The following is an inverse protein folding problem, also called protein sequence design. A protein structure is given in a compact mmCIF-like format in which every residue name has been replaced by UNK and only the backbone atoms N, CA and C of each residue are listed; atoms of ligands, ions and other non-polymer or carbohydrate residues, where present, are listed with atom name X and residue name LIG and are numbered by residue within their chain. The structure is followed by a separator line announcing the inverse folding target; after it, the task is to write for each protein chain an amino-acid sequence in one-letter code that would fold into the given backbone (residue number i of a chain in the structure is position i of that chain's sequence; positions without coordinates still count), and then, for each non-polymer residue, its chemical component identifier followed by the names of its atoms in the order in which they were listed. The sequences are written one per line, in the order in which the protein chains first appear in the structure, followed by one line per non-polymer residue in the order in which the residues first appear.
data_IF_087544232296
#
_entry.id   IF_087544232296
#
_cell.length_a   1.000
_cell.length_b   1.000
_cell.length_c   1.000
_cell.angle_alpha   90.00
_cell.angle_beta   90.00
_cell.angle_gamma   90.00
#
_symmetry.space_group_name_H-M   'P 1'
#
loop_
_entity.id
_entity.type
_entity.pdbx_description
1 polymer ?
#
# COMPACT_ATOMS: atom_id res chain seq x y z
N UNK A 1 -36.55 8.37 -27.21
CA UNK A 1 -35.97 8.83 -26.73
C UNK A 1 -36.32 9.05 -25.47
N UNK A 2 -35.80 8.21 -24.67
CA UNK A 2 -36.34 8.18 -23.24
C UNK A 2 -35.05 8.28 -22.30
N UNK A 3 -34.70 9.22 -21.51
CA UNK A 3 -33.91 9.74 -20.37
C UNK A 3 -34.36 8.90 -19.38
N UNK A 4 -33.03 7.77 -18.99
CA UNK A 4 -33.24 7.02 -17.61
C UNK A 4 -32.17 7.65 -16.71
N UNK A 5 -33.15 8.30 -15.92
CA UNK A 5 -32.79 9.31 -14.97
C UNK A 5 -31.63 8.49 -13.59
N UNK A 6 -29.95 8.93 -13.65
CA UNK A 6 -28.92 8.81 -13.20
C UNK A 6 -29.40 8.65 -11.56
N UNK A 7 -29.44 8.37 -10.67
CA UNK A 7 -30.19 8.29 -9.72
C UNK A 7 -28.56 8.31 -9.20
N UNK A 8 -28.18 9.72 -8.19
CA UNK A 8 -27.14 10.45 -7.75
C UNK A 8 -27.12 10.08 -6.14
N UNK A 9 -26.70 8.39 -5.79
CA UNK A 9 -26.48 8.11 -4.27
C UNK A 9 -25.24 9.02 -3.79
N UNK A 10 -26.28 9.99 -3.04
CA UNK A 10 -25.30 10.88 -1.99
C UNK A 10 -24.99 9.67 -0.90
N UNK A 11 -23.38 8.95 -1.53
CA UNK A 11 -22.76 8.65 -0.11
C UNK A 11 -22.22 9.29 1.02
N UNK A 12 -23.13 9.28 2.19
CA UNK A 12 -22.36 9.67 3.27
C UNK A 12 -21.94 8.46 4.30
N UNK A 13 -20.45 9.48 3.43
CA UNK A 13 -19.60 7.79 4.47
C UNK A 13 -18.83 9.21 5.85
N UNK A 14 -19.49 8.65 7.11
CA UNK A 14 -18.91 8.90 8.07
C UNK A 14 -17.68 8.31 8.45
N UNK A 15 -16.92 8.00 7.44
CA UNK A 15 -15.77 7.70 8.08
C UNK A 15 -14.67 8.58 9.01
N UNK A 16 -14.54 8.01 10.10
CA UNK A 16 -13.75 8.35 11.31
C UNK A 16 -12.66 7.55 10.33
N UNK A 17 -11.80 8.58 9.36
CA UNK A 17 -10.78 8.27 9.04
C UNK A 17 -9.84 8.43 10.33
N UNK A 18 -9.31 7.50 10.68
CA UNK A 18 -8.20 7.33 11.34
C UNK A 18 -6.98 7.53 10.40
N UNK A 19 -6.75 9.08 10.31
CA UNK A 19 -5.35 9.37 9.34
C UNK A 19 -4.39 8.63 9.88
N UNK A 20 -3.46 8.52 8.70
CA UNK A 20 -2.19 8.31 8.93
C UNK A 20 -1.73 8.82 10.45
N UNK A 21 -1.06 8.94 11.35
CA UNK A 21 -0.80 9.13 12.78
C UNK A 21 -0.49 10.86 12.01
N UNK A 22 -1.10 11.81 12.86
CA UNK A 22 -0.99 13.12 12.68
C UNK A 22 0.45 14.17 12.57
N UNK A 23 1.53 12.92 12.65
CA UNK A 23 2.98 13.28 13.02
C UNK A 23 3.81 12.67 12.53
N UNK A 24 3.55 11.39 11.84
CA UNK A 24 4.54 10.83 11.03
C UNK A 24 4.98 11.57 9.78
N UNK A 25 6.45 11.84 9.72
CA UNK A 25 7.24 12.98 8.83
C UNK A 25 7.31 12.42 7.84
N UNK A 26 7.18 12.45 6.60
CA UNK A 26 7.12 12.16 5.60
C UNK A 26 8.93 11.95 5.05
N UNK A 27 9.10 10.16 4.79
CA UNK A 27 10.47 10.25 4.09
C UNK A 27 10.65 11.10 2.78
N UNK A 28 11.63 11.38 3.21
CA UNK A 28 12.32 12.60 1.80
C UNK A 28 14.01 12.11 1.52
N UNK A 29 13.90 11.43 0.30
CA UNK A 29 15.26 10.32 -0.21
C UNK A 29 15.61 10.36 -1.71
N UNK A 30 16.15 9.08 -1.83
CA UNK A 30 16.61 9.06 -3.15
C UNK A 30 16.84 7.74 -2.94
N UNK A 31 16.51 6.84 -4.66
CA UNK A 31 16.99 5.10 -4.68
C UNK A 31 17.65 5.20 -5.68
N UNK A 32 19.05 4.58 -5.43
CA UNK A 32 19.83 4.16 -6.43
C UNK A 32 19.52 2.61 -7.28
N UNK A 33 18.82 2.49 -8.17
CA UNK A 33 18.20 1.27 -8.57
C UNK A 33 19.47 0.56 -9.71
N UNK A 34 20.98 1.03 -9.70
CA UNK A 34 21.97 1.04 -10.69
C UNK A 34 22.43 -0.23 -9.05
N UNK A 35 22.28 -0.23 -7.96
CA UNK A 35 22.70 -0.90 -6.84
C UNK A 35 22.25 -2.14 -6.69
N UNK A 36 23.68 -2.89 -7.32
CA UNK A 36 23.65 -4.87 -7.21
C UNK A 36 22.95 -5.16 -8.67
N UNK A 37 22.32 -4.24 -9.64
CA UNK A 37 22.11 -4.59 -11.16
C UNK A 37 23.51 -5.18 -12.13
N UNK A 38 23.53 -5.39 -12.89
CA UNK A 38 24.72 -6.52 -13.56
C UNK A 38 24.93 -5.45 -14.81
N UNK A 39 23.37 -4.79 -15.65
CA UNK A 39 23.50 -4.29 -16.90
C UNK A 39 24.25 -2.67 -16.28
N UNK A 40 24.02 -1.92 -14.97
CA UNK A 40 23.61 -0.91 -14.68
C UNK A 40 23.07 0.72 -15.36
N UNK A 41 22.16 0.00 -16.01
CA UNK A 41 21.20 0.87 -16.95
C UNK A 41 19.86 1.41 -16.33
N UNK A 42 19.59 1.40 -14.88
CA UNK A 42 18.62 1.37 -14.39
C UNK A 42 18.85 2.94 -13.71
N UNK A 43 17.83 3.66 -13.35
CA UNK A 43 18.12 5.08 -12.76
C UNK A 43 18.55 5.31 -11.14
N UNK A 44 18.86 6.40 -11.10
CA UNK A 44 19.34 6.93 -9.52
C UNK A 44 18.11 8.25 -9.66
N UNK A 45 16.97 7.75 -8.58
CA UNK A 45 16.12 8.55 -8.02
C UNK A 45 15.84 9.29 -7.34
N UNK A 46 15.56 10.79 -7.29
CA UNK A 46 15.40 11.49 -6.17
C UNK A 46 15.58 12.75 -6.38
N UNK A 47 14.93 13.63 -5.02
CA UNK A 47 14.54 13.43 -3.35
C UNK A 47 13.39 13.02 -4.77
N UNK A 48 12.30 12.19 -3.60
CA UNK A 48 11.06 11.81 -3.65
C UNK A 48 10.11 11.23 -2.21
N UNK A 49 9.27 11.09 -2.23
CA UNK A 49 8.64 10.38 -0.64
C UNK A 49 7.24 9.65 -1.39
N UNK A 50 7.25 9.43 -3.03
CA UNK A 50 6.00 8.81 -3.05
C UNK A 50 6.52 7.78 -4.10
N UNK A 51 5.55 6.56 -4.25
CA UNK A 51 5.48 5.79 -5.31
C UNK A 51 4.02 6.01 -5.93
N UNK A 52 3.60 6.34 -7.00
CA UNK A 52 2.30 6.41 -8.04
C UNK A 52 2.36 5.10 -8.28
N UNK A 53 1.05 4.37 -8.16
CA UNK A 53 0.96 3.16 -9.01
C UNK A 53 0.45 3.41 -9.88
N UNK A 54 0.54 2.31 -10.74
CA UNK A 54 -0.59 1.85 -12.47
C UNK A 54 -1.32 1.54 -12.04
N UNK A 55 -2.20 0.80 -13.28
CA UNK A 55 -3.81 0.18 -13.22
C UNK A 55 -3.13 -1.66 -12.52
N UNK A 56 -3.71 -1.59 -11.02
CA UNK A 56 -3.22 -3.20 -10.59
C UNK A 56 -4.55 -3.96 -10.42
N UNK A 57 -4.69 -5.03 -9.56
CA UNK A 57 -5.41 -5.99 -10.05
C UNK A 57 -5.72 -6.26 -8.56
N UNK A 58 -6.61 -6.54 -7.60
CA UNK A 58 -6.86 -6.84 -6.19
C UNK A 58 -8.04 -8.30 -6.54
N UNK A 59 -7.73 -9.34 -5.91
CA UNK A 59 -8.39 -10.87 -5.72
C UNK A 59 -9.10 -10.79 -4.52
N UNK A 60 -9.85 -10.78 -4.18
CA UNK A 60 -10.82 -10.81 -2.88
C UNK A 60 -11.17 -11.91 -2.70
N UNK A 61 -11.14 -13.00 -2.09
CA UNK A 61 -11.53 -14.54 -1.71
C UNK A 61 -12.50 -14.64 -0.21
N UNK A 62 -13.21 -14.70 -0.05
CA UNK A 62 -14.65 -14.77 0.67
C UNK A 62 -14.19 -16.04 1.67
N UNK A 63 -13.67 -15.49 3.49
CA UNK A 63 -13.43 -16.25 4.25
C UNK A 63 -14.46 -16.45 5.10
N UNK A 64 -15.46 -15.77 5.03
CA UNK A 64 -16.64 -16.16 5.82
C UNK A 64 -17.48 -15.25 6.05
N UNK A 65 -18.62 -15.13 6.30
CA UNK A 65 -19.75 -13.94 6.95
C UNK A 65 -20.33 -14.40 8.66
N UNK A 66 -19.99 -13.08 9.38
CA UNK A 66 -20.67 -13.25 10.48
C UNK A 66 -21.16 -12.06 11.01
N UNK A 67 -22.76 -12.06 11.50
CA UNK A 67 -23.28 -10.60 12.03
C UNK A 67 -23.59 -9.74 10.82
N UNK A 68 -23.51 -10.15 9.22
CA UNK A 68 -23.47 -9.37 8.16
C UNK A 68 -22.19 -8.59 7.71
N UNK A 69 -21.36 -8.85 8.09
CA UNK A 69 -19.88 -8.81 8.48
C UNK A 69 -19.20 -10.05 7.27
N UNK A 70 -18.38 -9.50 5.84
CA UNK A 70 -18.12 -10.64 5.09
C UNK A 70 -16.58 -10.23 5.28
N UNK A 71 -15.93 -11.34 5.08
CA UNK A 71 -14.55 -11.37 5.71
C UNK A 71 -13.61 -12.21 4.46
N UNK A 72 -13.00 -11.43 3.80
CA UNK A 72 -11.68 -11.67 2.80
C UNK A 72 -10.55 -12.28 3.22
N UNK A 73 -9.86 -12.74 1.96
CA UNK A 73 -8.12 -12.72 1.90
C UNK A 73 -8.32 -12.15 0.85
N UNK A 74 -7.05 -11.31 0.57
CA UNK A 74 -6.90 -10.37 -0.46
C UNK A 74 -5.79 -10.37 -1.01
N UNK A 75 -5.70 -10.12 -1.78
CA UNK A 75 -4.47 -10.11 -2.68
C UNK A 75 -4.23 -9.29 -3.68
N UNK A 76 -3.20 -8.29 -4.22
CA UNK A 76 -2.86 -6.98 -4.68
C UNK A 76 -1.83 -7.10 -5.51
N UNK A 77 -1.47 -7.00 -7.11
CA UNK A 77 -0.51 -6.75 -7.61
C UNK A 77 -0.19 -5.51 -8.67
N UNK A 78 0.33 -4.80 -8.54
CA UNK A 78 0.38 -3.28 -9.61
C UNK A 78 1.67 -3.03 -9.79
N UNK A 79 2.13 -2.23 -10.16
CA UNK A 79 3.65 -1.69 -10.85
C UNK A 79 3.39 -0.03 -10.62
N UNK A 80 4.67 0.18 -10.34
CA UNK A 80 5.40 1.89 -10.05
C UNK A 80 5.37 2.65 -11.59
N UNK A 81 4.46 3.57 -11.79
CA UNK A 81 4.52 4.69 -12.68
C UNK A 81 5.15 5.41 -12.50
N UNK A 82 5.59 6.03 -11.70
CA UNK A 82 6.82 7.52 -11.28
C UNK A 82 6.81 7.06 -9.55
N UNK A 83 7.48 7.86 -9.68
CA UNK A 83 8.31 8.64 -8.47
C UNK A 83 7.84 9.82 -8.38
N UNK A 84 7.16 10.68 -6.22
CA UNK A 84 6.76 12.03 -6.77
C UNK A 84 7.64 12.61 -5.68
N UNK A 85 7.41 13.97 -5.59
CA UNK A 85 8.28 14.82 -4.33
C UNK A 85 6.80 15.68 -4.09
N UNK A 86 6.08 15.42 -3.22
CA UNK A 86 4.79 16.47 -2.78
C UNK A 86 3.59 16.53 -3.63
N UNK A 87 3.65 15.55 -4.52
CA UNK A 87 2.63 15.25 -5.74
C UNK A 87 2.98 15.90 -6.75
N UNK A 88 4.60 16.08 -6.92
CA UNK A 88 5.35 16.46 -8.45
C UNK A 88 6.15 15.57 -9.06
N UNK A 89 6.09 14.87 -10.13
CA UNK A 89 6.68 13.59 -10.38
C UNK A 89 8.15 14.26 -10.41
N UNK A 90 9.22 13.10 -10.20
CA UNK A 90 10.44 12.91 -10.39
C UNK A 90 10.90 11.73 -11.37
N UNK A 91 11.82 12.23 -12.30
CA UNK A 91 11.87 12.21 -13.85
C UNK A 91 13.04 10.26 -13.00
N UNK A 92 12.40 9.12 -13.76
CA UNK A 92 12.94 8.03 -13.78
C UNK A 92 12.69 7.48 -15.39
N UNK A 93 14.24 7.88 -15.91
CA UNK A 93 14.12 7.34 -17.26
C UNK A 93 13.79 6.22 -17.76
N UNK A 94 14.66 5.25 -17.39
CA UNK A 94 14.54 3.39 -16.93
C UNK A 94 13.31 2.92 -16.28
N UNK A 95 12.79 3.67 -15.70
CA UNK A 95 11.35 3.08 -14.93
C UNK A 95 10.25 2.30 -16.40
N UNK A 96 9.97 1.30 -16.53
CA UNK A 96 9.56 0.89 -17.05
C UNK A 96 9.71 1.09 -18.56
N UNK A 97 11.46 0.87 -18.82
CA UNK A 97 11.87 0.60 -20.10
C UNK A 97 13.09 -0.07 -19.85
N UNK A 98 14.14 -0.17 -18.73
CA UNK A 98 15.40 -0.93 -19.01
C UNK A 98 14.85 -1.81 -17.25
N UNK A 99 13.93 -1.05 -16.53
CA UNK A 99 13.37 -1.76 -14.84
C UNK A 99 12.38 -1.53 -14.79
N UNK A 100 11.25 -2.65 -14.22
CA UNK A 100 10.52 -2.12 -13.32
C UNK A 100 10.18 -2.60 -11.99
N UNK A 101 9.71 -1.77 -11.43
CA UNK A 101 9.27 -1.94 -9.73
C UNK A 101 7.42 -2.45 -9.59
N UNK A 102 7.23 -3.04 -9.20
CA UNK A 102 6.51 -3.87 -8.97
C UNK A 102 5.82 -4.28 -7.20
N UNK A 103 4.68 -3.77 -7.29
CA UNK A 103 4.42 -4.00 -6.03
C UNK A 103 3.16 -5.30 -5.93
N UNK A 104 2.88 -6.06 -4.57
CA UNK A 104 3.01 -7.14 -4.20
C UNK A 104 2.39 -6.94 -2.95
N UNK A 105 0.94 -7.23 -2.30
CA UNK A 105 0.51 -7.38 -1.38
C UNK A 105 -0.65 -8.24 -1.06
N UNK A 106 -0.63 -9.22 -0.09
CA UNK A 106 -1.63 -9.95 0.57
C UNK A 106 -2.12 -9.44 1.80
N UNK A 107 -3.81 -9.60 1.86
CA UNK A 107 -4.08 -8.80 3.22
C UNK A 107 -5.44 -9.47 3.46
N UNK A 108 -5.96 -9.05 5.37
CA UNK A 108 -6.82 -9.66 5.10
C UNK A 108 -7.86 -8.49 5.70
N UNK A 109 -8.78 -8.49 4.94
CA UNK A 109 -10.10 -7.80 5.31
C UNK A 109 -11.56 -7.82 5.28
N UNK A 110 -12.39 -7.15 5.86
CA UNK A 110 -13.54 -7.33 6.47
C UNK A 110 -14.38 -6.17 6.11
N UNK A 111 -15.59 -6.50 5.65
CA UNK A 111 -16.75 -5.28 5.27
C UNK A 111 -18.16 -5.38 5.90
N UNK A 112 -18.18 -4.54 6.77
CA UNK A 112 -19.70 -4.74 6.79
C UNK A 112 -20.76 -4.47 6.15
N UNK A 113 -22.17 -4.85 6.86
CA UNK A 113 -23.56 -4.71 5.48
C UNK A 113 -23.54 -3.19 5.32
N UNK A 114 -22.90 -2.24 6.06
CA UNK A 114 -23.03 -1.05 5.26
C UNK A 114 -21.98 0.00 4.60
N UNK A 115 -20.85 -1.12 4.31
CA UNK A 115 -19.47 -1.27 3.42
C UNK A 115 -18.63 -0.33 4.21
N UNK A 116 -18.69 -0.19 5.34
CA UNK A 116 -17.33 -0.28 6.26
C UNK A 116 -16.47 -1.40 5.98
N UNK A 117 -15.32 -0.71 5.42
CA UNK A 117 -13.81 -1.79 5.21
C UNK A 117 -13.10 -1.43 6.11
N UNK A 118 -12.56 -3.04 7.24
CA UNK A 118 -11.28 -3.23 8.13
C UNK A 118 -9.98 -3.83 7.15
N UNK A 119 -9.34 -3.66 7.27
CA UNK A 119 -7.85 -4.25 6.85
C UNK A 119 -6.94 -4.81 8.32
N UNK A 120 -7.14 -5.72 8.90
CA UNK A 120 -6.41 -6.61 9.92
C UNK A 120 -5.26 -6.75 9.81
N UNK A 121 -4.18 -6.83 9.26
CA UNK A 121 -3.28 -7.93 9.01
C UNK A 121 -2.78 -7.77 7.42
N UNK A 122 -1.44 -8.02 7.23
CA UNK A 122 -0.88 -8.58 5.30
C UNK A 122 0.98 -8.37 5.48
N UNK A 123 1.00 -8.27 3.94
CA UNK A 123 2.46 -8.27 3.98
C UNK A 123 2.34 -7.65 2.43
N UNK A 124 3.26 -6.31 2.39
CA UNK A 124 3.56 -5.39 1.35
C UNK A 124 4.63 -5.95 0.68
N UNK A 125 5.28 -5.69 -0.38
CA UNK A 125 6.36 -5.96 -1.03
C UNK A 125 6.68 -5.05 -2.50
N UNK A 126 7.66 -4.24 -2.59
CA UNK A 126 7.96 -3.75 -3.49
C UNK A 126 9.51 -4.33 -4.37
N UNK A 127 9.43 -4.87 -5.54
CA UNK A 127 10.29 -5.76 -5.77
C UNK A 127 11.00 -5.02 -7.23
N UNK A 128 12.55 -5.14 -7.15
CA UNK A 128 13.28 -4.10 -8.16
C UNK A 128 12.71 -5.75 -9.68
N UNK A 129 12.80 -5.64 -10.44
CA UNK A 129 13.31 -6.38 -11.52
C UNK A 129 13.69 -5.54 -12.79
N UNK A 130 15.27 -6.30 -13.03
CA UNK A 130 15.88 -5.60 -14.48
C UNK A 130 15.28 -6.12 -15.73
N UNK A 131 14.00 -7.16 -15.95
CA UNK A 131 13.86 -7.30 -17.46
C UNK A 131 12.02 -6.92 -16.71
N UNK A 132 11.63 -6.28 -18.10
CA UNK A 132 10.51 -5.99 -18.12
C UNK A 132 9.53 -7.42 -18.35
N UNK A 133 8.58 -7.85 -17.63
CA UNK A 133 7.93 -8.91 -17.94
C UNK A 133 6.87 -8.85 -17.05
N UNK A 134 6.47 -8.61 -16.47
CA UNK A 134 5.37 -8.30 -15.53
C UNK A 134 3.97 -8.30 -16.43
N UNK A 135 2.94 -9.36 -16.32
CA UNK A 135 1.56 -10.06 -17.11
C UNK A 135 0.36 -10.41 -16.35
N UNK A 136 -0.49 -9.88 -16.00
CA UNK A 136 -1.83 -9.97 -15.38
C UNK A 136 -2.25 -10.87 -15.67
N UNK A 137 -2.16 -11.52 -17.12
CA UNK A 137 -3.22 -13.12 -17.87
C UNK A 137 -2.08 -14.13 -17.28
N UNK A 138 -0.96 -13.75 -17.46
CA UNK A 138 -0.13 -15.15 -17.01
C UNK A 138 0.11 -15.47 -15.55
N UNK A 139 0.11 -14.31 -14.67
CA UNK A 139 -0.23 -14.09 -13.61
C UNK A 139 1.67 -14.28 -13.02
N UNK A 140 2.18 -13.03 -13.78
CA UNK A 140 4.30 -13.46 -13.87
C UNK A 140 5.19 -12.15 -13.95
N UNK A 141 6.10 -12.21 -13.46
CA UNK A 141 6.73 -10.75 -13.17
C UNK A 141 6.65 -10.03 -12.34
N UNK A 142 6.01 -10.11 -11.19
CA UNK A 142 5.36 -9.06 -9.94
C UNK A 142 6.72 -9.52 -9.04
N UNK A 143 7.25 -10.91 -9.14
CA UNK A 143 8.19 -11.31 -7.89
C UNK A 143 9.07 -12.01 -7.83
N UNK A 144 9.47 -11.94 -9.07
CA UNK A 144 10.83 -12.92 -9.52
C UNK A 144 11.94 -12.01 -9.55
N UNK A 145 11.89 -10.49 -9.44
CA UNK A 145 12.92 -9.63 -9.07
C UNK A 145 13.49 -9.47 -7.98
N UNK A 146 14.23 -8.54 -7.12
CA UNK A 146 14.81 -8.51 -5.86
C UNK A 146 13.52 -7.73 -5.37
N UNK A 147 13.26 -8.04 -3.97
CA UNK A 147 12.51 -7.12 -2.96
C UNK A 147 13.46 -6.51 -2.26
N UNK A 148 13.38 -4.92 -2.34
CA UNK A 148 14.03 -3.93 -2.03
C UNK A 148 12.99 -3.18 -0.83
N UNK A 149 12.20 -3.65 -1.10
CA UNK A 149 11.47 -2.97 0.73
C UNK A 149 10.13 -3.76 0.69
N UNK A 150 10.26 -3.71 1.84
CA UNK A 150 9.12 -5.31 2.58
C UNK A 150 8.85 -4.68 3.77
N UNK A 151 7.35 -4.62 3.85
CA UNK A 151 6.48 -4.29 4.97
C UNK A 151 5.86 -5.44 5.76
N UNK A 152 4.95 -5.05 7.10
CA UNK A 152 3.73 -5.53 7.21
C UNK A 152 2.38 -4.61 7.20
N UNK A 153 1.32 -5.50 6.98
CA UNK A 153 -0.01 -4.32 6.72
C UNK A 153 -0.79 -4.23 8.56
N UNK A 154 -0.60 -3.23 9.24
CA UNK A 154 -0.85 -3.37 10.60
C UNK A 154 -2.34 -2.63 10.82
N UNK A 155 -2.53 -1.95 9.41
CA UNK A 155 -4.00 -1.31 9.69
C UNK A 155 -4.43 -1.27 8.51
N UNK A 156 -5.92 -0.94 8.31
CA UNK A 156 -6.61 -0.37 7.23
C UNK A 156 -7.74 0.32 7.59
N UNK A 157 -8.46 1.15 6.68
CA UNK A 157 -9.95 1.35 7.05
C UNK A 157 -10.42 1.72 5.82
N UNK A 158 -11.83 1.59 5.07
CA UNK A 158 -12.12 1.91 4.11
C UNK A 158 -13.59 2.01 3.96
N UNK A 159 -14.53 2.20 2.56
CA UNK A 159 -15.61 2.17 2.67
C UNK A 159 -15.68 1.18 1.27
N UNK A 160 -16.82 0.82 1.00
CA UNK A 160 -17.24 0.41 -0.21
C UNK A 160 -18.84 0.58 -0.81
N UNK A 161 -19.19 0.39 -1.65
CA UNK A 161 -20.46 -0.03 -2.40
C UNK A 161 -21.16 -0.91 -1.43
N UNK A 162 -22.35 -1.10 -1.39
CA UNK A 162 -23.33 -2.03 -0.63
C UNK A 162 -23.22 -3.11 -1.44
N UNK A 163 -23.51 -2.90 -2.72
CA UNK A 163 -23.16 -4.61 -3.90
C UNK A 163 -21.80 -4.61 -4.09
N UNK A 164 -20.80 -3.94 -3.45
CA UNK A 164 -19.41 -4.08 -3.20
C UNK A 164 -18.39 -3.67 -4.53
N UNK A 165 -19.42 -2.69 -5.80
CA UNK A 165 -19.03 -2.21 -7.07
C UNK A 165 -17.81 -1.34 -6.59
N UNK A 166 -17.52 -0.86 -5.56
CA UNK A 166 -16.43 0.47 -6.15
C UNK A 166 -16.46 -0.22 -4.37
N UNK A 167 -14.68 0.49 -4.13
CA UNK A 167 -14.15 0.87 -2.80
C UNK A 167 -13.12 1.15 -2.48
N UNK A 168 -12.45 2.45 -1.82
CA UNK A 168 -11.42 3.17 -1.54
C UNK A 168 -10.94 2.55 0.16
N UNK A 169 -9.61 2.04 0.06
CA UNK A 169 -9.07 1.20 1.31
C UNK A 169 -7.80 2.08 1.40
N UNK A 170 -7.50 3.01 2.90
CA UNK A 170 -6.10 3.63 3.10
C UNK A 170 -5.75 2.00 4.09
N UNK A 171 -4.58 2.28 3.78
CA UNK A 171 -3.63 0.93 4.85
C UNK A 171 -2.54 1.57 5.44
N UNK A 172 -2.01 1.47 6.74
CA UNK A 172 -0.91 1.53 6.94
C UNK A 172 -0.12 0.48 7.13
N UNK A 173 1.24 0.62 7.04
CA UNK A 173 2.69 -0.13 6.45
C UNK A 173 3.54 -0.01 7.09
N UNK A 174 4.15 -0.52 8.54
CA UNK A 174 5.63 -1.44 9.07
C UNK A 174 6.48 -1.47 7.74
N UNK A 175 7.17 -0.78 7.69
CA UNK A 175 8.32 -1.33 6.91
C UNK A 175 9.35 -1.99 7.67
N UNK A 176 9.29 -3.02 7.34
CA UNK A 176 9.67 -4.53 8.34
C UNK A 176 11.58 -4.33 7.79
N UNK A 177 11.81 -3.94 6.33
CA UNK A 177 12.79 -4.40 5.62
C UNK A 177 13.25 -3.48 4.54
N UNK A 178 14.44 -2.76 3.99
CA UNK A 178 14.59 -2.00 2.55
C UNK A 178 16.01 -2.04 2.59
N UNK A 179 16.88 -2.61 1.05
CA UNK A 179 17.95 -2.00 0.65
C UNK A 179 18.57 -0.99 0.92
N UNK A 180 19.68 -1.18 1.71
CA UNK A 180 20.20 0.42 2.08
C UNK A 180 20.41 0.54 1.22
N UNK A 181 21.40 -0.40 0.18
CA UNK A 181 22.23 0.28 -0.86
C UNK A 181 21.22 0.92 -2.09
N UNK A 182 20.17 0.70 -2.35
CA UNK A 182 19.29 1.16 -2.67
C UNK A 182 18.91 2.74 -2.24
N UNK A 183 17.53 2.83 -0.77
CA UNK A 183 17.65 4.09 -0.03
C UNK A 183 18.49 4.74 0.61
N UNK A 184 18.77 5.89 0.32
CA UNK A 184 19.00 6.55 1.03
C UNK A 184 18.33 8.21 1.20
N UNK A 185 17.97 8.47 2.58
CA UNK A 185 18.67 7.91 3.51
C UNK A 185 17.78 6.72 4.36
N UNK A 186 18.90 5.73 5.25
CA UNK A 186 18.57 4.74 5.73
C UNK A 186 17.74 5.16 7.10
N UNK A 187 16.31 5.52 6.65
CA UNK A 187 15.07 6.19 7.52
C UNK A 187 14.24 5.45 7.24
N UNK A 188 13.39 4.88 6.70
CA UNK A 188 12.13 4.27 6.09
C UNK A 188 11.76 3.60 7.11
N UNK A 189 10.67 3.89 7.43
CA UNK A 189 9.65 3.13 9.03
C UNK A 189 8.15 2.57 8.63
N UNK A 190 7.84 3.69 7.95
CA UNK A 190 6.84 3.11 7.70
C UNK A 190 6.42 3.38 6.06
N UNK A 191 5.02 3.11 5.81
CA UNK A 191 4.54 3.46 4.10
C UNK A 191 3.03 3.55 4.84
N UNK A 192 2.39 4.40 3.70
CA UNK A 192 1.04 4.53 3.94
C UNK A 192 0.64 4.33 2.07
N UNK A 193 -0.77 3.46 1.94
CA UNK A 193 -0.90 3.35 0.67
C UNK A 193 -2.80 3.47 0.74
N UNK A 194 -2.87 3.90 -0.26
CA UNK A 194 -4.58 4.10 -0.68
C UNK A 194 -4.31 3.16 -1.83
N UNK A 195 -5.37 2.06 -1.59
CA UNK A 195 -6.20 1.29 -3.13
C UNK A 195 -7.49 1.90 -2.98
N UNK A 196 -7.85 2.26 -4.26
CA UNK A 196 -9.21 2.27 -4.81
C UNK A 196 -9.48 1.34 -5.78
N UNK A 197 -10.67 0.60 -5.56
CA UNK A 197 -11.09 -0.85 -5.67
C UNK A 197 -12.39 -0.27 -7.04
N UNK A 198 -12.47 -1.46 -7.96
CA UNK A 198 -13.75 -0.91 -9.08
C UNK A 198 -13.60 -2.06 -9.65
N UNK A 199 -15.10 -2.50 -9.55
CA UNK A 199 -15.77 -3.87 -10.04
C UNK A 199 -16.84 -3.68 -10.12
N UNK A 200 -17.10 -4.29 -11.71
CA UNK A 200 -18.26 -4.61 -12.94
C UNK A 200 -17.93 -2.61 -13.44
N UNK A 201 -17.32 -2.21 -13.11
CA UNK A 201 -17.25 -0.62 -14.58
C UNK A 201 -16.72 -1.49 -15.97
N UNK A 202 -17.49 -0.67 -17.14
CA UNK A 202 -17.37 -0.85 -18.33
C UNK A 202 -15.76 -0.49 -19.12
N UNK A 203 -15.24 0.31 -17.93
CA UNK A 203 -13.89 0.79 -18.32
C UNK A 203 -13.09 -0.02 -17.71
N UNK A 204 -12.94 -0.90 -16.96
CA UNK A 204 -12.14 -1.90 -16.52
C UNK A 204 -12.12 -3.17 -17.15
N UNK A 205 -13.35 -3.80 -17.52
CA UNK A 205 -13.98 -4.65 -17.97
C UNK A 205 -12.53 -5.23 -19.26
N UNK A 206 -12.20 -4.91 -20.62
CA UNK A 206 -11.33 -5.02 -20.81
C UNK A 206 -10.04 -5.69 -20.45
N UNK A 207 -9.67 -4.47 -19.13
CA UNK A 207 -8.07 -4.80 -18.59
C UNK A 207 -8.45 -6.27 -17.38
N UNK A 208 -9.74 -6.27 -17.12
CA UNK A 208 -10.01 -7.33 -16.15
C UNK A 208 -9.54 -8.65 -16.83
N UNK A 209 -10.00 -8.73 -18.15
CA UNK A 209 -10.93 -9.53 -19.11
C UNK A 209 -9.60 -10.41 -19.12
N UNK A 210 -9.38 -11.68 -18.94
CA UNK A 210 -8.52 -12.63 -18.97
C UNK A 210 -7.58 -12.84 -17.93
N UNK A 211 -7.88 -12.00 -16.48
CA UNK A 211 -6.87 -13.07 -15.98
C UNK A 211 -7.47 -13.75 -14.97
N UNK A 212 -6.79 -14.29 -14.51
CA UNK A 212 -7.38 -15.94 -13.89
C UNK A 212 -6.60 -16.47 -12.54
N UNK A 213 -5.27 -15.60 -12.46
CA UNK A 213 -5.07 -15.57 -11.03
C UNK A 213 -4.23 -14.34 -10.93
N UNK A 214 -3.92 -14.12 -9.50
CA UNK A 214 -3.50 -13.16 -8.63
C UNK A 214 -2.41 -13.38 -7.64
N UNK A 215 -1.11 -13.89 -7.91
CA UNK A 215 -0.20 -14.02 -6.83
C UNK A 215 -0.09 -15.21 -6.61
N UNK A 216 -0.29 -15.94 -8.08
CA UNK A 216 -0.37 -17.44 -7.45
C UNK A 216 -1.79 -17.84 -7.41
N UNK A 217 -3.17 -17.01 -6.68
CA UNK A 217 -4.52 -16.97 -6.17
C UNK A 217 -5.09 -17.27 -7.01
N UNK A 218 -6.10 -18.49 -7.50
CA UNK A 218 -6.81 -18.65 -8.93
C UNK A 218 -8.38 -18.12 -8.66
N UNK A 219 -8.56 -16.83 -9.50
CA UNK A 219 -9.83 -16.56 -9.35
C UNK A 219 -11.31 -17.20 -9.88
N UNK A 220 -11.87 -17.52 -8.86
CA UNK A 220 -13.05 -18.38 -9.08
C UNK A 220 -14.67 -17.53 -8.77
N UNK A 221 -15.54 -17.09 -9.42
CA UNK A 221 -16.53 -16.38 -9.34
C UNK A 221 -17.72 -17.27 -9.18
N UNK A 222 -17.56 -18.93 -9.22
CA UNK A 222 -18.78 -19.84 -8.63
C UNK A 222 -18.34 -19.87 -6.94
N UNK A 223 -17.33 -19.70 -6.97
CA UNK A 223 -16.75 -19.27 -5.28
C UNK A 223 -17.42 -17.98 -4.60
N UNK A 224 -17.49 -16.97 -5.40
CA UNK A 224 -17.53 -16.22 -4.70
C UNK A 224 -16.77 -15.27 -4.58
N UNK A 225 -15.30 -15.09 -5.48
CA UNK A 225 -14.41 -14.49 -5.22
C UNK A 225 -14.61 -13.35 -6.05
N UNK A 226 -14.33 -11.98 -5.68
CA UNK A 226 -14.37 -10.66 -6.78
C UNK A 226 -13.17 -10.13 -7.08
N UNK A 227 -13.06 -9.76 -8.29
CA UNK A 227 -11.61 -9.15 -8.47
C UNK A 227 -12.31 -8.04 -9.19
N UNK A 228 -11.08 -6.98 -8.66
CA UNK A 228 -11.09 -5.68 -9.14
C UNK A 228 -10.15 -5.13 -9.99
N UNK A 229 -10.30 -3.87 -10.40
CA UNK A 229 -9.61 -3.13 -10.98
C UNK A 229 -8.60 -1.93 -9.86
N UNK A 230 -7.71 -2.05 -9.61
CA UNK A 230 -6.90 -1.27 -8.61
C UNK A 230 -6.24 -0.06 -9.19
N UNK A 231 -6.16 0.99 -8.13
CA UNK A 231 -5.10 2.36 -8.32
C UNK A 231 -4.44 2.72 -7.04
N UNK A 232 -3.81 2.77 -6.90
CA UNK A 232 -3.26 3.65 -5.87
C UNK A 232 -1.84 4.20 -5.59
N UNK A 233 -1.30 4.11 -4.25
CA UNK A 233 0.04 4.96 -3.87
C UNK A 233 0.94 4.72 -2.46
N UNK A 234 2.01 4.60 -2.93
CA UNK A 234 2.82 4.04 -1.51
C UNK A 234 3.72 5.87 -1.28
N UNK A 235 3.42 6.24 -0.10
CA UNK A 235 4.03 7.54 0.43
C UNK A 235 4.81 6.48 1.95
N UNK A 236 6.09 7.19 1.78
CA UNK A 236 6.92 6.61 2.74
C UNK A 236 7.20 7.59 4.19
N UNK A 237 7.58 7.37 5.01
CA UNK A 237 7.39 7.82 6.41
C UNK A 237 8.66 7.82 6.94
N UNK A 238 9.29 8.59 7.96
CA UNK A 238 10.46 8.57 8.69
C UNK A 238 9.83 8.20 10.12
N UNK A 239 10.31 7.54 11.58
CA UNK A 239 9.73 7.39 12.70
C UNK A 239 9.38 8.84 12.95
N UNK A 240 8.32 8.74 14.28
CA UNK A 240 8.07 9.96 14.67
C UNK A 240 9.23 10.79 15.87
N UNK A 241 9.75 11.45 15.10
CA UNK A 241 11.57 11.64 15.86
C UNK A 241 10.91 12.76 17.75
N UNK A 242 10.13 12.73 17.79
CA UNK A 242 9.19 13.73 18.73
C UNK A 242 8.77 12.50 19.64
N UNK A 243 8.19 11.46 19.23
CA UNK A 243 7.99 9.90 20.60
C UNK A 243 9.02 10.18 20.93
N UNK A 244 10.27 9.62 20.40
CA UNK A 244 11.36 9.63 21.15
C UNK A 244 12.29 10.35 22.23
N UNK A 245 12.01 11.77 21.51
CA UNK A 245 12.84 12.35 22.25
C UNK A 245 11.74 12.74 23.31
N UNK A 246 10.70 13.02 23.17
CA UNK A 246 9.71 12.92 24.60
C UNK A 246 9.42 12.10 25.73
N UNK A 247 9.52 10.95 25.18
CA UNK A 247 10.12 9.38 25.77
C UNK A 247 11.32 9.29 26.19
N UNK A 248 12.46 10.43 25.99
CA UNK A 248 13.74 10.21 26.88
C UNK A 248 13.69 11.37 27.70
N UNK A 249 13.07 12.51 27.35
CA UNK A 249 12.89 13.69 28.25
C UNK A 249 11.61 13.05 29.08
N UNK A 250 10.64 12.38 29.54
CA UNK A 250 10.25 11.73 30.37
C UNK A 250 10.81 10.73 31.33
N UNK A 251 11.67 9.99 30.77
CA UNK A 251 12.44 9.19 31.42
C UNK A 251 13.82 9.68 31.99
N UNK A 252 14.44 10.81 31.44
CA UNK A 252 14.89 11.95 32.09
C UNK A 252 14.66 12.87 33.08
N UNK A 253 13.32 13.24 33.14
CA UNK A 253 12.47 13.64 34.07
C UNK A 253 12.31 12.96 34.83
N UNK A 254 11.83 11.63 34.74
CA UNK A 254 11.79 10.78 35.89
C UNK A 254 12.63 10.15 36.87
N UNK A 255 13.74 10.17 36.38
CA UNK A 255 15.06 9.55 36.45
C UNK A 255 15.16 10.79 37.36
N UNK A 256 15.49 12.10 36.85
CA UNK A 256 15.94 13.26 37.86
C UNK A 256 14.48 13.49 39.21
N UNK A 257 13.26 12.99 39.16
CA UNK A 257 12.53 13.43 40.38
C UNK A 257 13.26 12.20 41.10
N UNK A 258 13.27 11.02 41.27
CA UNK A 258 13.64 9.67 41.87
C UNK A 258 15.39 9.96 42.82
N UNK A 259 16.07 10.30 41.84
CA UNK A 259 17.49 10.86 42.17
C UNK A 259 17.30 12.38 43.15
N UNK A 260 16.33 13.12 43.03
CA UNK A 260 16.10 14.13 44.24
C UNK A 260 15.60 13.51 45.36
N UNK A 261 14.47 12.29 45.46
CA UNK A 261 13.88 11.54 46.73
C UNK A 261 14.85 10.89 47.36
N UNK A 262 15.66 10.19 46.54
CA UNK A 262 16.91 9.92 47.22
C UNK A 262 18.25 10.43 47.99
N UNK A 263 18.12 11.51 47.84
CA UNK A 263 19.03 12.47 47.73
C UNK A 263 18.53 13.28 49.65
N UNK A 264 17.33 13.45 49.63
CA UNK A 264 15.93 13.52 50.97
C UNK A 264 15.99 12.87 51.82
N UNK A 265 16.37 11.59 52.04
CA UNK A 265 16.39 10.61 53.10
C UNK A 265 17.60 9.96 53.64
N UNK A 266 18.50 11.00 53.54
CA UNK A 266 19.90 10.94 54.21
C UNK A 266 19.80 12.45 54.75
#
# INVERSE_FOLDING_TARGET
MNRNKILLATLLAASVFAGPSAYAQSWVGTADYTAGSSEGDEDVVGPFNTYDAGAGVVLLQPTGMSGGTFTFDGVYQSYVTKHELSGVPVVAAGLDDTYELTAVATFTESVSAIGGITVTGGTFNLYRDTTRDRDYTTDSGFSDGEAILTGTITSGAGAAAADLSFGVTDITIAITDYDTSVFNPDTIATGGGIFTLRMGSELDAPFLSGITSVGGNTYDAGSGDLLYAADGYLALAVPEAETYAMMLAGLGLVGFMARRRTRSMI
#
